data_IF_400229672269
#
_entry.id   IF_400229672269
#
_cell.length_a   1.000
_cell.length_b   1.000
_cell.length_c   1.000
_cell.angle_alpha   90.00
_cell.angle_beta   90.00
_cell.angle_gamma   90.00
#
_symmetry.space_group_name_H-M   'P 1'
#
loop_
_entity.id
_entity.type
_entity.pdbx_description
1 polymer ?
#
# COMPACT_ATOMS: atom_id res chain seq x y z
N UNK A 1 16.73 -13.39 -14.17
CA UNK A 1 15.44 -13.45 -15.02
C UNK A 1 14.09 -14.24 -15.06
N UNK A 2 13.30 -13.90 -14.36
CA UNK A 2 12.24 -14.33 -13.81
C UNK A 2 10.87 -14.55 -15.42
N UNK A 3 10.36 -16.04 -15.29
CA UNK A 3 9.46 -16.25 -16.44
C UNK A 3 8.38 -16.28 -15.71
N UNK A 4 7.53 -15.92 -16.38
CA UNK A 4 6.11 -16.21 -15.89
C UNK A 4 5.38 -17.37 -17.11
N UNK A 5 4.44 -17.80 -16.87
CA UNK A 5 3.52 -18.44 -17.89
C UNK A 5 2.43 -18.37 -17.36
N UNK A 6 1.28 -18.42 -18.28
CA UNK A 6 0.08 -17.52 -17.80
C UNK A 6 -0.62 -18.38 -18.92
N UNK A 7 -1.59 -19.30 -18.67
CA UNK A 7 -2.75 -19.54 -19.76
C UNK A 7 -3.95 -19.29 -19.43
N UNK A 8 -4.70 -18.85 -20.77
CA UNK A 8 -5.65 -18.06 -21.36
C UNK A 8 -6.40 -18.89 -21.85
N UNK A 9 -8.10 -18.39 -21.69
CA UNK A 9 -9.31 -19.15 -22.46
C UNK A 9 -9.17 -18.71 -23.98
N UNK A 10 -9.48 -18.79 -24.95
CA UNK A 10 -9.36 -18.43 -26.48
C UNK A 10 -10.15 -17.01 -26.41
N UNK A 11 -11.62 -16.68 -25.73
CA UNK A 11 -12.11 -15.52 -25.67
C UNK A 11 -11.00 -14.49 -24.52
N UNK A 12 -10.47 -14.88 -23.39
CA UNK A 12 -9.39 -14.30 -23.03
C UNK A 12 -8.21 -13.44 -23.64
N UNK A 13 -7.61 -14.46 -24.60
CA UNK A 13 -6.57 -13.99 -25.59
C UNK A 13 -7.07 -13.18 -26.09
N UNK A 14 -7.94 -13.22 -27.19
CA UNK A 14 -9.16 -12.36 -27.52
C UNK A 14 -9.07 -11.12 -27.80
N UNK A 15 -9.65 -11.07 -26.47
CA UNK A 15 -9.96 -9.59 -25.37
C UNK A 15 -8.49 -9.30 -25.02
N UNK A 16 -7.45 -9.74 -24.66
CA UNK A 16 -6.32 -9.19 -24.46
C UNK A 16 -5.42 -8.48 -25.43
N UNK A 17 -5.46 -9.44 -27.04
CA UNK A 17 -5.23 -9.05 -28.01
C UNK A 17 -5.67 -7.99 -28.29
N UNK A 18 -6.89 -7.57 -28.51
CA UNK A 18 -8.10 -6.42 -28.62
C UNK A 18 -8.05 -5.22 -27.96
N UNK A 19 -7.12 -5.00 -26.90
CA UNK A 19 -6.65 -4.37 -26.21
C UNK A 19 -5.54 -3.80 -26.30
N UNK A 20 -4.65 -4.82 -26.14
CA UNK A 20 -3.19 -4.58 -26.78
C UNK A 20 -3.59 -3.66 -28.02
N UNK A 21 -4.00 -4.17 -29.16
CA UNK A 21 -3.96 -3.40 -30.54
C UNK A 21 -4.69 -2.01 -30.45
N UNK A 22 -5.46 -1.73 -29.66
CA UNK A 22 -5.90 -0.17 -29.21
C UNK A 22 -4.87 0.62 -28.83
N UNK A 23 -3.76 -0.20 -27.64
CA UNK A 23 -2.86 0.82 -27.54
C UNK A 23 -2.00 1.32 -28.69
N UNK A 24 -1.65 -0.23 -29.76
CA UNK A 24 -0.74 -0.32 -30.47
C UNK A 24 0.31 -1.10 -29.81
N UNK A 25 0.19 -1.74 -29.07
CA UNK A 25 1.50 -3.05 -28.10
C UNK A 25 1.40 -4.21 -28.64
N UNK A 26 1.92 -4.94 -28.70
CA UNK A 26 2.36 -6.37 -28.71
C UNK A 26 1.71 -6.57 -27.48
N UNK A 27 1.14 -8.21 -27.94
CA UNK A 27 0.17 -9.02 -26.72
C UNK A 27 1.01 -9.33 -24.93
N UNK A 28 2.16 -9.18 -25.65
CA UNK A 28 3.16 -9.77 -24.21
C UNK A 28 3.38 -8.34 -23.71
N UNK A 29 3.73 -7.17 -24.60
CA UNK A 29 4.16 -6.02 -23.51
C UNK A 29 2.78 -5.18 -22.80
N UNK A 30 1.20 -5.56 -23.29
CA UNK A 30 0.24 -5.11 -23.25
C UNK A 30 0.03 -5.75 -21.99
N UNK A 31 0.72 -7.65 -21.30
CA UNK A 31 0.53 -8.37 -20.39
C UNK A 31 0.79 -7.58 -19.42
N UNK A 32 2.35 -7.42 -19.36
CA UNK A 32 3.04 -6.94 -18.37
C UNK A 32 2.84 -5.53 -18.15
N UNK A 33 2.31 -4.78 -18.89
CA UNK A 33 1.80 -3.57 -18.39
C UNK A 33 0.80 -3.95 -17.14
N UNK A 34 -0.15 -4.71 -17.88
CA UNK A 34 -1.20 -4.86 -16.80
C UNK A 34 -0.76 -5.35 -15.66
N UNK A 35 0.03 -6.25 -15.83
CA UNK A 35 0.80 -6.45 -14.55
C UNK A 35 1.21 -5.76 -13.65
N UNK A 36 1.83 -5.08 -14.24
CA UNK A 36 2.90 -4.47 -13.65
C UNK A 36 1.86 -3.03 -12.66
N UNK A 37 0.71 -2.11 -13.45
CA UNK A 37 -0.36 -1.78 -12.84
C UNK A 37 -0.55 -2.36 -12.06
N UNK A 38 -1.02 -3.21 -11.88
CA UNK A 38 -2.00 -3.96 -10.73
C UNK A 38 -0.97 -4.16 -9.57
N UNK A 39 0.16 -4.88 -9.70
CA UNK A 39 0.81 -5.23 -8.70
C UNK A 39 1.28 -4.12 -8.09
N UNK A 40 1.20 -2.54 -8.69
CA UNK A 40 2.04 -1.24 -8.33
C UNK A 40 0.50 -0.77 -7.08
N UNK A 41 -1.02 -0.97 -7.66
CA UNK A 41 -2.12 -0.70 -7.12
C UNK A 41 -2.17 -1.58 -5.59
N UNK A 42 -1.61 -2.68 -6.17
CA UNK A 42 -2.03 -3.61 -4.61
C UNK A 42 -0.42 -3.06 -3.56
N UNK A 43 0.24 -3.03 -3.75
CA UNK A 43 1.37 -1.95 -3.45
C UNK A 43 1.36 -0.80 -2.58
N UNK A 44 0.70 -0.15 -3.13
CA UNK A 44 -0.38 1.49 -3.10
C UNK A 44 -1.38 1.00 -1.82
N UNK A 45 -1.68 0.12 -1.87
CA UNK A 45 -2.76 -0.29 -0.75
C UNK A 45 -2.35 -0.05 0.19
N UNK A 46 -2.21 1.09 1.04
CA UNK A 46 -1.92 0.86 2.55
C UNK A 46 -2.60 -0.05 3.70
N UNK A 47 -2.06 -1.19 3.86
CA UNK A 47 -3.05 -2.11 4.86
C UNK A 47 -3.36 -0.99 5.94
N UNK A 48 -4.84 -1.15 5.83
CA UNK A 48 -5.94 -0.34 6.96
C UNK A 48 -6.05 -1.37 8.01
N UNK A 49 -5.51 -1.44 9.38
CA UNK A 49 -6.06 -2.10 10.75
C UNK A 49 -6.77 -1.53 11.04
N UNK A 50 -7.92 -2.00 11.16
CA UNK A 50 -8.68 -1.68 12.21
C UNK A 50 -8.39 -1.60 13.25
N UNK A 51 -8.76 -0.39 13.80
CA UNK A 51 -7.77 0.25 15.36
C UNK A 51 -8.60 -0.52 16.49
N UNK A 52 -8.04 -1.53 17.29
CA UNK A 52 -9.16 -1.42 18.43
C UNK A 52 -9.14 -0.70 19.08
N UNK A 53 -10.08 -0.64 20.08
CA UNK A 53 -11.10 0.18 21.00
C UNK A 53 -9.89 0.76 21.84
N UNK A 54 -8.66 0.26 22.50
CA UNK A 54 -7.50 0.85 23.56
C UNK A 54 -7.17 1.84 22.47
N UNK A 55 -6.82 1.58 21.25
CA UNK A 55 -5.98 2.25 20.31
C UNK A 55 -6.74 3.68 19.59
N UNK A 56 -8.04 3.46 19.84
CA UNK A 56 -9.03 4.55 19.09
C UNK A 56 -8.96 5.65 20.44
N UNK A 57 -8.83 4.93 21.90
CA UNK A 57 -8.81 6.00 23.11
C UNK A 57 -8.00 6.59 23.03
N UNK A 58 -6.57 5.76 22.52
CA UNK A 58 -5.14 6.62 22.96
C UNK A 58 -5.28 7.47 21.89
N UNK A 59 -5.99 7.33 20.44
CA UNK A 59 -5.56 8.27 19.22
C UNK A 59 -6.66 9.72 19.92
N UNK A 60 -8.01 9.96 20.65
CA UNK A 60 -8.46 10.70 20.70
C UNK A 60 -7.84 11.49 21.90
N UNK A 61 -7.16 10.82 22.80
CA UNK A 61 -6.79 11.56 23.98
C UNK A 61 -5.31 12.52 23.37
N UNK A 62 -4.87 12.06 22.59
CA UNK A 62 -3.61 12.52 21.88
C UNK A 62 -3.68 13.99 21.57
N UNK A 63 -4.93 13.48 20.70
CA UNK A 63 -5.90 14.81 19.70
C UNK A 63 -6.71 15.86 20.60
N UNK A 64 -6.86 15.64 21.87
CA UNK A 64 -7.24 16.57 22.84
C UNK A 64 -6.23 16.68 23.37
N UNK A 65 -5.20 16.59 23.82
CA UNK A 65 -4.22 16.97 24.13
C UNK A 65 -2.87 17.79 23.35
N UNK A 66 -3.19 17.80 22.18
CA UNK A 66 -2.37 18.53 21.39
C UNK A 66 -3.41 19.79 21.17
N UNK A 67 -4.62 19.62 21.28
CA UNK A 67 -5.74 20.79 21.06
C UNK A 67 -5.12 21.53 22.33
N UNK A 68 -5.37 21.12 23.61
CA UNK A 68 -5.22 22.25 24.56
C UNK A 68 -3.37 22.51 24.35
N UNK A 69 -2.31 22.40 23.32
CA UNK A 69 -1.21 22.33 23.74
C UNK A 69 -0.73 22.03 24.54
N UNK A 70 -0.72 20.77 25.20
CA UNK A 70 -0.19 19.94 26.32
C UNK A 70 1.03 18.62 25.83
N UNK A 71 0.77 18.92 24.18
CA UNK A 71 2.11 17.86 23.64
C UNK A 71 3.49 18.49 23.45
N UNK A 72 4.32 17.61 24.69
CA UNK A 72 6.05 18.00 24.21
C UNK A 72 6.11 17.47 23.08
N UNK A 73 6.52 18.57 22.70
CA UNK A 73 8.25 17.70 20.98
C UNK A 73 8.65 17.01 22.03
N UNK A 74 8.79 15.62 21.72
CA UNK A 74 9.57 14.95 21.81
C UNK A 74 10.45 14.67 20.93
N UNK A 75 11.57 15.26 20.70
CA UNK A 75 12.57 14.72 19.45
C UNK A 75 12.86 13.76 19.46
N UNK A 76 12.55 12.60 18.62
CA UNK A 76 13.34 11.24 18.18
C UNK A 76 14.60 11.37 18.65
N UNK A 77 14.94 10.74 20.04
CA UNK A 77 16.54 10.71 20.05
C UNK A 77 17.25 10.27 21.87
N UNK A 78 16.16 11.17 22.43
CA UNK A 78 16.27 10.81 23.62
C UNK A 78 15.49 9.99 24.18
N UNK A 79 16.23 8.46 24.37
CA UNK A 79 16.49 7.71 25.57
C UNK A 79 16.61 8.17 27.22
N UNK A 80 15.69 8.24 27.64
CA UNK A 80 15.91 8.24 29.02
C UNK A 80 15.91 6.89 29.70
N UNK A 81 17.21 6.88 29.46
CA UNK A 81 17.42 5.37 30.58
C UNK A 81 17.12 5.62 31.95
N UNK A 82 16.21 5.12 32.93
CA UNK A 82 16.20 5.38 34.25
C UNK A 82 17.26 4.54 34.89
N UNK A 83 17.49 5.59 35.88
CA UNK A 83 18.55 5.34 37.02
C UNK A 83 17.42 5.17 37.98
N UNK A 84 18.07 3.56 38.11
CA UNK A 84 17.63 3.08 39.22
C UNK A 84 18.75 3.82 40.25
N UNK A 85 17.87 4.25 41.69
CA UNK A 85 18.38 4.23 43.03
C UNK A 85 17.52 4.45 44.06
#
# INVERSE_FOLDING_TARGET
>A
MTKLQITLTDEEGALLSEQAMLLGYDVTKYAKFVLAQKAIEQLTAIPTHKASANIERIIRKGREEYRKGNTKTRILGQYDHPRSQ
#
